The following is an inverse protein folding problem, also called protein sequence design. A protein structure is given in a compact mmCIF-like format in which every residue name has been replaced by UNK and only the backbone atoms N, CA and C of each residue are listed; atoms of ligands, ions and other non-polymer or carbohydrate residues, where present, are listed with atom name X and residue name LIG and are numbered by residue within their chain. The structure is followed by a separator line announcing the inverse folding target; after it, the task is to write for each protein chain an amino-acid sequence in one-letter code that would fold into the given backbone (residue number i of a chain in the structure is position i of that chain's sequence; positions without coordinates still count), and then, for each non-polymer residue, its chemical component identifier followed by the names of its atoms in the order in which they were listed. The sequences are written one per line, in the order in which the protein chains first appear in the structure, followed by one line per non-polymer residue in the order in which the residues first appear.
data_IF_405158354786
#
_entry.id   IF_405158354786
#
_cell.length_a   1.000
_cell.length_b   1.000
_cell.length_c   1.000
_cell.angle_alpha   90.00
_cell.angle_beta   90.00
_cell.angle_gamma   90.00
#
_symmetry.space_group_name_H-M   'P 1'
#
loop_
_entity.id
_entity.type
_entity.pdbx_description
1 polymer ?
#
# COMPACT_ATOMS: atom_id res chain seq x y z
N UNK A 1 -13.82 -10.22 -15.02
CA UNK A 1 -13.64 -9.09 -14.72
C UNK A 1 -14.65 -9.90 -12.89
N UNK A 2 -14.32 -8.79 -11.94
CA UNK A 2 -14.61 -9.38 -10.39
C UNK A 2 -15.13 -8.00 -9.76
N UNK A 3 -16.34 -8.16 -8.59
CA UNK A 3 -16.69 -7.81 -8.32
C UNK A 3 -15.76 -7.13 -6.86
N UNK A 4 -14.89 -8.12 -6.83
CA UNK A 4 -13.79 -7.72 -5.11
C UNK A 4 -12.79 -8.13 -5.86
N UNK A 5 -11.26 -7.06 -6.10
CA UNK A 5 -10.16 -7.80 -5.98
C UNK A 5 -8.91 -7.43 -4.46
N UNK A 6 -8.29 -8.71 -4.56
CA UNK A 6 -7.32 -7.83 -3.27
C UNK A 6 -5.77 -8.26 -3.64
N UNK A 7 -5.06 -7.35 -3.66
CA UNK A 7 -3.91 -6.97 -4.00
C UNK A 7 -2.87 -6.59 -2.71
N UNK A 8 -2.97 -8.41 -2.55
CA UNK A 8 -1.41 -8.35 -0.95
C UNK A 8 -0.02 -8.28 -1.60
N UNK A 9 0.22 -7.21 -1.74
CA UNK A 9 1.36 -7.31 -2.61
C UNK A 9 2.45 -7.23 -2.11
N UNK A 10 3.98 -7.81 -2.61
CA UNK A 10 5.07 -7.91 -1.83
C UNK A 10 5.70 -6.64 -1.53
N UNK A 11 6.22 -7.01 -0.57
CA UNK A 11 6.65 -5.81 0.58
C UNK A 11 7.96 -5.79 1.00
N UNK A 12 8.25 -4.60 1.61
CA UNK A 12 9.51 -4.94 2.72
C UNK A 12 9.23 -5.56 4.02
N UNK A 13 8.27 -5.75 4.55
CA UNK A 13 7.85 -6.24 5.53
C UNK A 13 8.20 -5.87 7.03
N UNK A 14 8.80 -4.95 6.89
CA UNK A 14 8.99 -4.19 8.30
C UNK A 14 8.05 -4.08 9.37
N UNK A 15 6.59 -3.79 8.85
CA UNK A 15 5.84 -4.72 10.00
C UNK A 15 5.48 -5.67 10.86
N UNK A 16 6.44 -6.43 10.10
CA UNK A 16 6.18 -8.03 10.74
C UNK A 16 6.92 -8.66 11.78
N UNK A 17 7.84 -7.64 12.07
CA UNK A 17 9.20 -8.14 13.43
C UNK A 17 8.99 -8.89 14.12
N UNK A 18 7.79 -8.73 14.83
CA UNK A 18 6.99 -9.56 15.93
C UNK A 18 7.06 -11.06 15.74
N UNK A 19 6.71 -11.34 14.19
CA UNK A 19 6.50 -12.92 13.78
C UNK A 19 8.22 -13.32 12.94
N UNK A 20 8.62 -12.38 12.52
CA UNK A 20 10.06 -12.23 11.70
C UNK A 20 10.99 -11.22 12.22
N UNK A 21 11.32 -11.72 13.40
CA UNK A 21 12.47 -10.34 13.86
C UNK A 21 13.85 -10.01 13.10
N UNK A 22 14.21 -10.71 11.93
CA UNK A 22 15.17 -10.86 11.27
C UNK A 22 15.01 -9.75 10.27
N UNK A 23 13.99 -8.84 9.63
CA UNK A 23 13.53 -8.03 9.01
C UNK A 23 14.27 -7.05 9.05
N UNK A 24 14.31 -6.42 9.49
CA UNK A 24 14.88 -4.86 10.66
C UNK A 24 16.17 -4.76 10.04
N UNK A 25 16.72 -6.76 10.32
CA UNK A 25 18.97 -6.32 9.43
C UNK A 25 19.10 -6.35 8.64
N UNK A 26 17.78 -6.73 7.73
CA UNK A 26 18.16 -6.57 6.33
C UNK A 26 17.20 -5.23 5.62
N UNK A 27 16.55 -5.05 6.35
CA UNK A 27 15.57 -3.38 5.84
C UNK A 27 16.51 -2.73 5.40
N UNK A 28 15.92 -2.01 4.50
CA UNK A 28 16.57 -1.04 3.66
C UNK A 28 15.46 0.17 2.81
N UNK A 29 15.69 1.14 3.00
CA UNK A 29 14.70 2.18 2.23
C UNK A 29 14.95 2.07 0.61
N UNK A 30 16.07 1.63 0.46
CA UNK A 30 16.35 1.56 -1.46
C UNK A 30 15.92 0.56 -1.33
N UNK A 31 15.56 -0.65 -1.02
CA UNK A 31 14.45 -1.72 -1.16
C UNK A 31 13.20 -1.63 -1.01
N UNK A 32 12.43 -0.89 -0.24
CA UNK A 32 11.32 -0.13 -0.58
C UNK A 32 11.37 0.62 -1.49
N UNK A 33 12.03 1.68 -2.12
CA UNK A 33 11.93 2.33 -3.56
C UNK A 33 11.92 1.13 -4.85
N UNK A 34 12.25 0.29 -4.80
CA UNK A 34 12.82 -0.88 -5.82
C UNK A 34 11.26 -1.37 -5.54
N UNK A 35 10.41 -1.93 -5.04
CA UNK A 35 9.31 -2.46 -4.90
C UNK A 35 7.98 -1.43 -5.33
N UNK A 36 8.13 -0.10 -5.25
CA UNK A 36 7.21 0.91 -5.20
C UNK A 36 6.47 0.47 -6.89
N UNK A 37 7.42 0.66 -8.14
CA UNK A 37 6.97 0.40 -9.28
C UNK A 37 5.99 -1.07 -9.06
N UNK A 38 6.53 -1.63 -8.59
CA UNK A 38 5.91 -3.07 -8.93
C UNK A 38 4.68 -3.39 -8.00
N UNK A 39 4.30 -2.83 -6.91
CA UNK A 39 3.31 -2.79 -6.43
C UNK A 39 2.18 -1.86 -7.08
N UNK A 40 2.61 -0.80 -7.18
CA UNK A 40 1.51 -0.03 -7.91
C UNK A 40 0.89 -0.58 -9.42
N UNK A 41 2.14 -1.16 -10.03
CA UNK A 41 1.76 -1.99 -11.54
C UNK A 41 0.75 -3.07 -10.50
N UNK A 42 0.90 -3.75 -9.43
CA UNK A 42 0.07 -4.88 -9.46
C UNK A 42 -1.65 -4.26 -8.75
N UNK A 43 -1.39 -3.08 -8.05
CA UNK A 43 -2.89 -2.05 -8.16
C UNK A 43 -3.52 -1.79 -9.07
N UNK A 44 -2.77 -1.27 -9.83
CA UNK A 44 -3.49 -1.06 -11.64
C UNK A 44 -4.19 -1.99 -12.14
N UNK A 45 -3.13 -3.31 -12.20
CA UNK A 45 -3.81 -4.43 -12.68
C UNK A 45 -4.87 -5.22 -12.06
N UNK A 46 -5.22 -4.93 -11.13
CA UNK A 46 -6.43 -5.41 -9.97
C UNK A 46 -7.40 -4.15 -10.55
N UNK A 47 -6.94 -2.81 -9.98
CA UNK A 47 -8.06 -2.07 -10.45
C UNK A 47 -9.16 -2.19 -11.89
N UNK A 48 -7.92 -2.80 -12.76
CA UNK A 48 -8.53 -3.25 -14.26
C UNK A 48 -9.23 -4.23 -14.13
N UNK A 49 -9.05 -4.94 -13.18
CA UNK A 49 -9.94 -6.86 -13.28
C UNK A 49 -10.92 -6.54 -12.55
N UNK A 50 -11.17 -4.86 -11.62
CA UNK A 50 -12.82 -4.79 -10.83
C UNK A 50 -13.56 -4.64 -12.32
N UNK A 51 -15.03 -4.62 -11.55
CA UNK A 51 -16.06 -4.38 -12.29
C UNK A 51 -16.08 -2.90 -12.08
N UNK A 52 -16.83 -1.91 -12.43
CA UNK A 52 -17.22 -0.60 -12.68
C UNK A 52 -17.98 -0.68 -11.55
N UNK A 53 -18.46 0.15 -10.01
CA UNK A 53 -19.00 -0.18 -9.03
C UNK A 53 -18.39 -0.90 -7.63
N UNK A 54 -17.37 -1.92 -8.13
CA UNK A 54 -16.33 -3.21 -7.55
C UNK A 54 -15.59 -1.97 -6.68
N UNK A 55 -14.95 -3.14 -5.62
CA UNK A 55 -13.88 -2.87 -4.69
C UNK A 55 -12.57 -3.50 -4.83
N UNK A 56 -11.65 -2.54 -4.99
CA UNK A 56 -9.99 -3.07 -5.39
C UNK A 56 -9.34 -2.74 -3.55
N UNK A 57 -9.01 -4.38 -3.10
CA UNK A 57 -8.56 -3.48 -1.70
C UNK A 57 -6.46 -3.63 -1.83
N UNK A 58 -6.07 -2.46 -1.16
CA UNK A 58 -4.39 -2.92 -1.41
C UNK A 58 -4.07 -3.26 -0.10
N UNK A 59 -3.36 -4.22 0.23
CA UNK A 59 -3.04 -4.48 1.34
C UNK A 59 -1.27 -4.58 1.44
N UNK A 60 -0.46 -4.51 2.47
CA UNK A 60 0.91 -4.46 2.39
C UNK A 60 1.25 -5.07 3.89
N UNK A 61 2.21 -5.67 4.31
CA UNK A 61 2.88 -5.73 5.84
C UNK A 61 3.80 -4.45 5.85
N UNK A 62 3.98 -3.65 5.76
CA UNK A 62 4.85 -2.78 5.61
C UNK A 62 4.22 -1.59 6.55
N UNK A 63 5.28 -0.71 6.97
CA UNK A 63 4.54 0.52 8.09
C UNK A 63 5.70 1.24 6.94
N UNK A 64 6.06 1.32 5.93
CA UNK A 64 6.74 2.38 5.21
C UNK A 64 6.18 3.02 4.32
N UNK A 65 6.04 4.39 4.21
CA UNK A 65 4.83 5.43 3.81
C UNK A 65 5.38 5.67 1.90
N UNK A 66 6.32 4.68 1.44
CA UNK A 66 6.84 4.58 0.08
C UNK A 66 6.05 3.87 -0.50
N UNK A 67 5.53 2.69 0.15
CA UNK A 67 5.25 1.39 0.03
C UNK A 67 3.37 1.51 0.26
N UNK A 68 3.39 1.99 0.82
CA UNK A 68 1.65 2.39 1.29
C UNK A 68 1.15 3.68 0.72
N UNK A 69 1.01 4.98 1.44
CA UNK A 69 0.60 6.32 1.04
C UNK A 69 0.73 6.47 -0.36
N UNK A 70 2.19 6.37 -0.64
CA UNK A 70 2.83 7.05 -2.35
C UNK A 70 2.62 5.97 -3.13
N UNK A 71 2.12 4.81 -3.17
CA UNK A 71 1.43 3.70 -3.92
C UNK A 71 -0.16 3.98 -4.54
N UNK A 72 -0.73 4.36 -2.92
CA UNK A 72 -2.21 4.56 -3.34
C UNK A 72 -2.22 6.25 -3.90
N UNK A 73 -1.63 7.03 -3.10
CA UNK A 73 -1.76 8.03 -3.92
C UNK A 73 -1.35 8.48 -5.55
N UNK A 74 0.10 7.63 -6.23
CA UNK A 74 0.15 7.76 -7.27
C UNK A 74 -1.29 6.99 -8.14
N UNK A 75 -1.76 5.49 -7.75
CA UNK A 75 -2.77 5.25 -8.32
C UNK A 75 -3.56 5.60 -8.86
N UNK A 76 -4.56 6.78 -7.93
CA UNK A 76 -5.28 7.40 -7.97
C UNK A 76 -4.91 8.54 -8.61
N UNK A 77 -3.85 9.39 -9.17
CA UNK A 77 -3.40 10.06 -9.90
C UNK A 77 -3.25 9.58 -11.42
N UNK A 78 -2.86 8.46 -11.73
CA UNK A 78 -3.42 7.34 -12.81
C UNK A 78 -4.42 7.07 -13.37
N UNK A 79 -5.00 7.03 -12.20
CA UNK A 79 -6.67 6.75 -12.68
C UNK A 79 -7.41 7.58 -13.15
N UNK A 80 -7.19 8.82 -13.18
CA UNK A 80 -7.49 10.33 -13.70
C UNK A 80 -9.19 10.14 -13.01
N UNK A 81 -9.83 9.71 -12.23
CA UNK A 81 -10.64 9.87 -10.90
C UNK A 81 -11.86 8.48 -11.34
N UNK A 82 -11.09 7.01 -12.25
CA UNK A 82 -11.60 6.18 -12.58
C UNK A 82 -11.33 5.05 -10.87
N UNK A 83 -10.34 5.65 -9.73
CA UNK A 83 -10.47 4.83 -8.72
C UNK A 83 -10.75 6.27 -7.65
N UNK A 84 -11.87 5.40 -6.49
CA UNK A 84 -12.12 6.54 -5.44
C UNK A 84 -11.30 5.77 -3.90
N UNK A 85 -10.82 6.79 -3.32
CA UNK A 85 -10.67 6.47 -1.80
C UNK A 85 -11.85 5.95 -1.33
N UNK A 86 -12.31 4.67 -0.46
CA UNK A 86 -13.20 4.19 0.00
C UNK A 86 -13.01 4.24 2.06
N UNK A 87 -13.13 5.59 2.49
CA UNK A 87 -13.34 5.17 4.35
C UNK A 87 -14.46 3.92 4.93
N UNK A 88 -13.65 3.14 5.08
CA UNK A 88 -14.64 1.69 5.75
C UNK A 88 -14.14 1.34 7.04
N UNK A 89 -13.51 2.18 7.48
CA UNK A 89 -13.18 2.27 9.35
C UNK A 89 -13.95 2.03 10.09
N UNK A 90 -14.77 2.27 10.25
CA UNK A 90 -16.83 2.24 10.97
C UNK A 90 -17.10 0.50 10.37
N UNK A 91 -16.54 -0.19 9.65
CA UNK A 91 -16.97 -1.36 9.37
C UNK A 91 -15.73 -2.37 10.14
N UNK A 92 -14.91 -1.85 10.81
CA UNK A 92 -13.67 -3.11 11.00
C UNK A 92 -14.35 -3.78 12.42
N UNK A 93 -15.20 -3.47 12.49
CA UNK A 93 -15.75 -4.59 13.71
C UNK A 93 -15.20 -3.92 15.19
N UNK A 94 -15.85 -4.69 16.37
CA UNK A 94 -15.04 -4.56 17.58
C UNK A 94 -13.66 -4.83 18.08
N UNK A 95 -12.20 -3.77 18.03
CA UNK A 95 -11.37 -4.69 17.66
C UNK A 95 -10.06 -4.40 17.26
N UNK A 96 -10.56 -4.14 15.85
CA UNK A 96 -9.00 -3.41 15.14
C UNK A 96 -9.13 -2.19 15.42
N UNK A 97 -7.92 -1.48 15.17
CA UNK A 97 -7.51 -0.43 15.83
C UNK A 97 -7.03 0.32 14.56
N UNK A 98 -7.96 0.97 13.85
CA UNK A 98 -7.40 1.70 12.54
C UNK A 98 -6.65 3.24 12.92
N UNK A 99 -5.98 3.82 11.79
CA UNK A 99 -5.31 5.06 11.97
C UNK A 99 -5.49 5.80 11.00
N UNK A 100 -5.16 7.07 10.36
CA UNK A 100 -5.12 7.59 9.23
C UNK A 100 -3.99 7.59 8.92
N UNK A 101 -4.08 7.48 7.36
CA UNK A 101 -2.73 7.37 6.73
C UNK A 101 -1.95 8.67 7.01
N UNK A 102 -0.77 8.57 6.55
CA UNK A 102 0.16 10.00 6.50
C UNK A 102 -0.01 10.78 5.03
N UNK A 103 -0.20 11.90 5.48
CA UNK A 103 -0.32 12.72 4.25
C UNK A 103 1.07 13.35 3.98
N UNK A 104 2.11 13.35 5.10
CA UNK A 104 3.45 14.44 4.64
C UNK A 104 4.18 12.99 5.10
N UNK A 105 5.41 12.97 4.53
CA UNK A 105 6.83 12.36 5.33
C UNK A 105 7.83 12.80 4.66
N UNK A 106 9.33 12.49 5.53
CA UNK A 106 10.71 12.92 4.68
C UNK A 106 10.25 11.90 3.83
N UNK A 107 11.17 12.14 2.30
CA UNK A 107 11.60 11.01 1.76
C UNK A 107 13.42 11.03 1.80
N UNK A 108 13.57 9.95 2.13
CA UNK A 108 14.75 9.84 2.10
C UNK A 108 15.46 9.11 0.61
N UNK A 109 16.32 10.07 -0.29
CA UNK A 109 16.77 9.78 -1.16
C UNK A 109 18.67 8.71 -0.83
N UNK A 110 18.86 8.12 -1.70
CA UNK A 110 20.11 7.40 -1.34
C UNK A 110 20.69 8.46 -0.85
N UNK A 111 21.44 9.29 -0.75
CA UNK A 111 22.66 10.30 -0.56
C UNK A 111 22.21 10.97 0.41
N UNK A 112 21.54 10.24 1.48
CA UNK A 112 20.94 10.35 2.73
C UNK A 112 20.66 12.26 2.94
N UNK A 113 19.33 12.45 2.63
CA UNK A 113 18.33 13.68 3.35
C UNK A 113 17.39 13.25 3.06
#
# INVERSE_FOLDING_TARGET
TFDKVLCDVPCSGDGTTRKNPGVWRHWSQVSSLALHPLQLSILMRGARLTTIGGYVCYSTCSMNPVENEAVVAEALRRSRGALVLVDRREELGEGLRARPGWSTWRVMCERGK
#
